data_IF_034230011367
#
_entry.id   IF_034230011367
#
_cell.length_a   1.000
_cell.length_b   1.000
_cell.length_c   1.000
_cell.angle_alpha   90.00
_cell.angle_beta   90.00
_cell.angle_gamma   90.00
#
_symmetry.space_group_name_H-M   'P 1'
#
loop_
_entity.id
_entity.type
_entity.pdbx_description
1 polymer ?
#
# COMPACT_ATOMS: atom_id res chain seq x y z
N UNK A 1 -16.24 -12.95 -14.82
CA UNK A 1 -15.02 -13.09 -13.30
C UNK A 1 -16.13 -13.09 -12.49
N UNK A 2 -16.22 -14.11 -11.77
CA UNK A 2 -16.69 -14.23 -10.44
C UNK A 2 -16.45 -13.50 -9.41
N UNK A 3 -17.23 -12.85 -8.94
CA UNK A 3 -16.51 -11.74 -7.54
C UNK A 3 -16.24 -12.67 -6.51
N UNK A 4 -15.11 -12.59 -6.14
CA UNK A 4 -14.82 -13.30 -4.92
C UNK A 4 -15.10 -12.71 -3.62
N UNK A 5 -16.39 -13.57 -3.33
CA UNK A 5 -16.81 -12.99 -1.97
C UNK A 5 -15.88 -13.07 -0.53
N UNK A 6 -15.60 -11.81 0.14
CA UNK A 6 -14.78 -12.01 1.15
C UNK A 6 -15.61 -13.75 2.20
N UNK A 7 -14.49 -14.21 2.76
CA UNK A 7 -14.55 -15.13 3.74
C UNK A 7 -15.02 -14.98 4.50
N UNK A 8 -14.27 -14.12 5.10
CA UNK A 8 -15.19 -12.93 6.45
C UNK A 8 -15.01 -11.46 6.47
N UNK A 9 -15.78 -11.09 6.83
CA UNK A 9 -15.62 -9.84 7.26
C UNK A 9 -15.86 -9.08 8.55
N UNK A 10 -14.97 -7.83 9.05
CA UNK A 10 -15.37 -7.57 10.22
C UNK A 10 -15.07 -6.16 10.84
N UNK A 11 -15.05 -5.77 12.02
CA UNK A 11 -14.52 -4.50 12.67
C UNK A 11 -13.83 -5.08 13.66
N UNK A 12 -12.18 -4.32 13.61
CA UNK A 12 -11.47 -4.46 14.65
C UNK A 12 -11.65 -3.00 15.38
N UNK A 13 -11.76 -3.41 16.77
CA UNK A 13 -11.97 -1.89 17.77
C UNK A 13 -10.75 -1.50 18.27
N UNK A 14 -10.50 -0.36 17.77
CA UNK A 14 -9.16 0.26 17.80
C UNK A 14 -9.47 1.51 18.58
N UNK A 15 -10.22 1.38 19.78
CA UNK A 15 -10.29 2.77 21.06
C UNK A 15 -11.71 3.40 20.26
N UNK A 16 -11.90 4.28 19.49
CA UNK A 16 -13.09 4.95 19.02
C UNK A 16 -13.15 4.22 17.91
N UNK A 17 -11.83 4.15 16.81
CA UNK A 17 -11.92 3.40 15.77
C UNK A 17 -12.42 1.86 15.16
N UNK A 18 -13.37 2.01 14.83
CA UNK A 18 -13.79 0.77 14.62
C UNK A 18 -13.34 0.32 12.79
N UNK A 19 -12.20 -0.17 12.97
CA UNK A 19 -11.40 -0.57 10.98
C UNK A 19 -12.26 -1.64 11.15
N UNK A 20 -12.75 -1.31 9.47
CA UNK A 20 -12.93 -2.53 8.93
C UNK A 20 -11.80 -3.52 8.37
N UNK A 21 -12.37 -4.51 8.45
CA UNK A 21 -11.60 -5.46 7.13
C UNK A 21 -12.53 -6.82 6.23
N UNK A 22 -11.52 -7.07 5.39
CA UNK A 22 -12.19 -8.08 5.24
C UNK A 22 -10.94 -9.32 4.79
N UNK A 23 -11.57 -10.73 4.67
CA UNK A 23 -10.63 -11.38 4.84
C UNK A 23 -10.81 -12.49 3.46
N UNK A 24 -9.90 -12.91 2.62
CA UNK A 24 -10.08 -13.81 1.63
C UNK A 24 -9.01 -14.27 1.20
N UNK A 25 -9.80 -15.89 0.65
CA UNK A 25 -8.62 -16.97 0.38
C UNK A 25 -8.04 -17.73 1.80
N UNK A 26 -7.29 -18.64 1.80
CA UNK A 26 -6.41 -18.88 3.15
C UNK A 26 -5.05 -19.85 2.81
N UNK A 27 -4.62 -19.78 3.52
CA UNK A 27 -3.29 -20.46 3.67
C UNK A 27 -2.62 -19.72 3.62
N UNK A 28 -0.68 -20.01 3.50
CA UNK A 28 0.32 -19.11 3.09
C UNK A 28 0.50 -18.10 4.26
N UNK A 29 1.38 -17.26 4.25
CA UNK A 29 1.52 -15.69 5.05
C UNK A 29 0.62 -14.72 4.50
N UNK A 30 -0.36 -14.40 5.83
CA UNK A 30 -1.21 -13.41 5.28
C UNK A 30 -0.43 -12.35 4.58
N UNK A 31 -0.99 -11.94 3.69
CA UNK A 31 -0.76 -10.60 2.57
C UNK A 31 -1.93 -9.74 3.13
N UNK A 32 -1.63 -8.48 4.18
CA UNK A 32 -1.88 -7.39 4.11
C UNK A 32 -2.05 -6.26 3.27
N UNK A 33 -3.51 -5.59 2.57
CA UNK A 33 -3.76 -4.80 1.37
C UNK A 33 -3.84 -3.31 2.06
N UNK A 34 -3.29 -2.47 1.83
CA UNK A 34 -3.11 -1.01 2.47
C UNK A 34 -3.37 0.03 1.51
N UNK A 35 -4.72 0.59 1.16
CA UNK A 35 -4.98 1.40 -0.14
C UNK A 35 -4.37 2.87 0.52
N UNK A 36 -4.57 3.72 -1.07
CA UNK A 36 -4.45 4.77 -1.30
C UNK A 36 -5.65 5.64 -0.64
N UNK A 37 -5.13 7.37 -0.63
CA UNK A 37 -6.20 8.24 -0.23
C UNK A 37 -7.18 8.53 -0.98
N UNK A 38 -8.10 8.54 -0.59
CA UNK A 38 -9.35 8.45 -1.14
C UNK A 38 -10.12 6.85 -2.27
N UNK A 39 -9.12 6.25 -2.30
CA UNK A 39 -9.68 4.81 -2.17
C UNK A 39 -10.28 3.79 -1.01
N UNK A 40 -10.82 2.79 -1.32
CA UNK A 40 -11.46 1.71 -0.24
C UNK A 40 -10.74 0.05 -0.88
N UNK A 41 -11.08 -0.67 -0.10
CA UNK A 41 -10.58 -1.90 -0.69
C UNK A 41 -11.67 -2.33 -1.92
N UNK A 42 -12.82 -2.26 -2.02
CA UNK A 42 -13.71 -2.35 -3.76
C UNK A 42 -12.92 -1.75 -4.48
N UNK A 43 -12.44 -0.04 -4.53
CA UNK A 43 -11.88 0.36 -5.93
C UNK A 43 -10.69 0.50 -6.05
N UNK A 44 -9.50 -0.17 -5.07
CA UNK A 44 -8.03 0.30 -5.06
C UNK A 44 -7.76 -1.48 -5.78
N UNK A 45 -8.02 -2.37 -4.88
CA UNK A 45 -8.01 -3.53 -5.23
C UNK A 45 -9.00 -4.93 -5.58
N UNK A 46 -10.05 -3.97 -5.89
CA UNK A 46 -11.27 -5.23 -6.24
C UNK A 46 -11.08 -5.85 -7.43
N UNK A 47 -10.17 -5.59 -8.12
CA UNK A 47 -9.99 -6.00 -9.50
C UNK A 47 -8.75 -7.08 -9.07
N UNK A 48 -7.63 -6.79 -8.47
CA UNK A 48 -5.95 -7.46 -8.16
C UNK A 48 -6.43 -8.69 -7.22
N UNK A 49 -7.00 -8.87 -6.09
CA UNK A 49 -7.70 -9.14 -5.10
C UNK A 49 -8.20 -10.69 -5.44
N UNK A 50 -8.98 -10.75 -6.39
CA UNK A 50 -9.34 -12.82 -6.44
C UNK A 50 -7.79 -13.27 -7.24
N UNK A 51 -6.78 -12.33 -8.12
CA UNK A 51 -5.04 -13.18 -8.51
C UNK A 51 -4.93 -13.04 -7.31
N UNK A 52 -4.47 -12.34 -6.13
CA UNK A 52 -3.68 -12.41 -4.85
C UNK A 52 -4.62 -13.30 -3.69
N UNK A 53 -5.54 -13.42 -3.94
CA UNK A 53 -6.22 -14.69 -3.30
C UNK A 53 -6.26 -16.08 -3.58
N UNK A 54 -6.09 -16.05 -4.37
CA UNK A 54 -5.86 -17.75 -5.14
C UNK A 54 -5.46 -18.51 -4.57
N UNK A 55 -3.85 -18.11 -3.66
CA UNK A 55 -3.33 -19.31 -3.25
C UNK A 55 -2.73 -18.68 -1.78
N UNK A 56 -3.40 -17.78 -0.79
CA UNK A 56 -2.98 -17.55 0.10
C UNK A 56 -4.04 -16.39 0.28
N UNK A 57 -3.87 -16.21 1.72
CA UNK A 57 -4.65 -15.44 2.94
C UNK A 57 -4.52 -14.11 2.64
N UNK A 58 -5.39 -13.45 2.28
CA UNK A 58 -5.28 -11.88 1.75
C UNK A 58 -6.37 -11.07 2.88
N UNK A 59 -5.51 -9.76 3.82
CA UNK A 59 -6.60 -9.21 4.52
C UNK A 59 -6.55 -7.98 3.88
N UNK A 60 -7.69 -7.39 3.61
CA UNK A 60 -7.68 -5.94 3.12
C UNK A 60 -8.65 -5.17 4.23
N UNK A 61 -8.06 -3.83 4.49
CA UNK A 61 -8.80 -2.65 5.12
C UNK A 61 -9.06 -1.47 4.56
N UNK A 62 -10.28 -0.79 5.47
CA UNK A 62 -10.49 0.73 5.00
C UNK A 62 -9.86 1.32 6.17
N UNK A 63 -8.92 2.31 5.82
CA UNK A 63 -8.49 3.28 6.59
C UNK A 63 -9.28 4.17 7.65
N UNK A 64 -8.93 4.51 8.51
CA UNK A 64 -9.65 6.06 9.35
C UNK A 64 -10.67 6.94 8.22
N UNK A 65 -11.94 6.96 8.33
CA UNK A 65 -13.25 7.89 7.40
C UNK A 65 -12.68 7.34 5.71
N UNK A 66 -12.47 6.24 5.69
CA UNK A 66 -12.53 5.42 4.02
C UNK A 66 -13.30 4.16 4.36
N UNK A 67 -14.01 3.69 2.75
CA UNK A 67 -14.63 3.20 2.60
C UNK A 67 -15.74 3.02 3.90
N UNK A 68 -15.88 1.46 4.47
CA UNK A 68 -16.60 1.31 5.73
C UNK A 68 -16.19 1.63 7.13
N UNK A 69 -14.86 1.95 7.27
CA UNK A 69 -14.17 2.97 8.49
C UNK A 69 -14.64 4.07 9.22
N UNK A 70 -15.30 3.79 10.13
CA UNK A 70 -15.67 5.52 10.96
C UNK A 70 -14.64 6.53 10.95
N UNK A 71 -14.90 7.29 10.89
CA UNK A 71 -13.95 8.81 10.81
C UNK A 71 -13.76 9.29 12.42
N UNK A 72 -12.99 9.24 13.14
CA UNK A 72 -12.83 9.63 14.40
C UNK A 72 -12.13 11.55 14.72
N UNK A 73 -12.34 11.95 15.64
CA UNK A 73 -11.74 13.33 15.76
C UNK A 73 -10.38 13.67 16.03
N UNK A 74 -9.58 13.06 14.76
CA UNK A 74 -8.35 12.55 14.57
C UNK A 74 -7.43 13.14 13.48
N UNK A 75 -6.67 13.84 13.11
CA UNK A 75 -5.74 13.93 12.05
C UNK A 75 -5.48 12.80 11.08
N UNK A 76 -5.38 12.34 9.88
CA UNK A 76 -4.67 11.86 8.90
C UNK A 76 -3.08 11.86 9.34
N UNK A 77 -2.56 10.60 9.82
CA UNK A 77 -0.89 10.93 9.80
C UNK A 77 -0.68 9.42 9.56
N UNK A 78 0.59 9.39 8.78
CA UNK A 78 1.40 7.90 8.46
C UNK A 78 1.64 7.42 9.99
N UNK A 79 2.08 7.40 11.17
CA UNK A 79 1.77 7.62 12.15
C UNK A 79 0.82 6.55 12.96
N UNK A 80 -0.17 7.48 13.00
CA UNK A 80 -1.43 7.11 13.75
C UNK A 80 -1.97 5.96 12.95
N UNK A 81 -1.81 6.11 11.64
CA UNK A 81 -2.76 4.61 10.32
C UNK A 81 -1.94 3.25 10.79
N UNK A 82 -0.46 3.74 11.33
CA UNK A 82 0.51 2.41 11.16
C UNK A 82 0.01 1.76 12.53
N UNK A 83 -0.10 2.52 14.03
CA UNK A 83 -0.77 1.98 15.08
C UNK A 83 -1.73 1.29 15.05
N UNK A 84 -3.22 1.83 14.26
CA UNK A 84 -3.81 1.26 13.76
C UNK A 84 -3.85 -0.13 12.59
N UNK A 85 -2.60 -0.36 12.07
CA UNK A 85 -2.22 -1.56 11.59
C UNK A 85 -1.71 -2.78 12.31
N UNK A 86 -1.26 -2.03 13.28
CA UNK A 86 -0.33 -3.01 14.16
C UNK A 86 -1.62 -3.15 15.32
N UNK A 87 -2.33 -2.37 15.22
CA UNK A 87 -3.74 -3.00 16.31
C UNK A 87 -4.70 -4.33 15.52
N UNK A 88 -4.72 -4.13 14.27
CA UNK A 88 -5.11 -5.13 13.77
C UNK A 88 -4.72 -6.19 13.70
N UNK A 89 -3.31 -6.21 13.29
CA UNK A 89 -2.35 -7.43 13.28
C UNK A 89 -3.06 -8.09 14.91
N UNK A 90 -2.65 -7.29 15.75
CA UNK A 90 -3.09 -7.75 17.48
C UNK A 90 -4.31 -8.26 17.43
N UNK A 91 -5.33 -7.56 16.87
CA UNK A 91 -6.78 -8.19 16.94
C UNK A 91 -6.92 -9.46 16.51
N UNK A 92 -6.49 -9.54 15.09
CA UNK A 92 -6.32 -10.90 14.00
C UNK A 92 -5.18 -11.86 14.86
N UNK A 93 -4.74 -11.82 16.06
CA UNK A 93 -3.00 -12.70 16.25
C UNK A 93 -2.41 -12.54 15.49
N UNK A 94 -2.08 -12.08 14.51
CA UNK A 94 -1.02 -12.19 13.30
C UNK A 94 0.07 -11.86 13.75
N UNK A 95 1.29 -12.45 14.17
CA UNK A 95 2.64 -12.03 14.70
C UNK A 95 3.46 -11.37 13.46
N UNK A 96 3.10 -12.20 12.47
CA UNK A 96 3.95 -11.75 10.94
C UNK A 96 3.09 -11.97 9.72
N UNK A 97 3.38 -10.61 9.20
CA UNK A 97 2.59 -10.92 7.54
C UNK A 97 3.13 -10.12 6.35
N UNK A 98 2.70 -10.23 5.39
CA UNK A 98 3.23 -9.36 3.84
C UNK A 98 2.65 -8.19 3.77
N UNK A 99 3.31 -7.43 3.30
CA UNK A 99 2.60 -5.83 3.47
C UNK A 99 2.39 -5.24 1.59
N UNK A 100 1.23 -5.19 1.49
CA UNK A 100 1.33 -4.07 -0.14
C UNK A 100 0.36 -3.14 -0.13
N UNK A 101 1.07 -1.89 0.20
CA UNK A 101 0.50 -0.79 0.45
C UNK A 101 0.33 0.27 -0.49
N UNK A 102 -0.44 0.89 -1.14
CA UNK A 102 -0.11 1.40 -2.43
C UNK A 102 -0.55 3.44 -1.32
N UNK A 103 0.55 3.79 -1.92
CA UNK A 103 0.12 5.52 -1.93
C UNK A 103 0.26 5.82 -0.66
N UNK A 104 -1.00 6.45 0.15
CA UNK A 104 -1.00 6.48 2.16
C UNK A 104 -0.64 4.94 2.14
N UNK A 105 -1.06 4.13 1.93
CA UNK A 105 -0.81 2.77 2.51
C UNK A 105 0.78 2.02 2.35
N UNK A 106 1.35 2.30 0.95
CA UNK A 106 2.14 2.17 1.37
C UNK A 106 3.26 3.32 2.18
N UNK A 107 3.25 4.46 2.68
CA UNK A 107 3.54 4.88 3.35
C UNK A 107 3.98 4.31 4.93
N UNK A 108 2.53 3.79 4.85
CA UNK A 108 2.00 2.85 6.18
C UNK A 108 2.93 1.90 6.54
N UNK A 109 2.62 1.01 5.08
CA UNK A 109 3.80 -0.46 4.91
C UNK A 109 5.43 -0.26 5.06
N UNK A 110 5.66 0.87 5.01
CA UNK A 110 7.45 1.93 4.65
C UNK A 110 7.13 1.85 6.24
N UNK A 111 6.60 2.60 6.79
CA UNK A 111 6.84 2.68 8.30
C UNK A 111 7.09 1.73 9.12
N UNK A 112 5.46 0.61 9.05
CA UNK A 112 5.48 -0.28 10.01
C UNK A 112 7.04 -1.40 9.60
N UNK A 113 7.33 -1.33 8.43
CA UNK A 113 8.75 -1.97 8.16
C UNK A 113 10.05 -1.55 9.23
N UNK A 114 10.14 -0.24 8.81
CA UNK A 114 11.30 0.33 9.48
C UNK A 114 11.02 0.31 11.23
N UNK A 115 9.64 0.23 12.11
CA UNK A 115 9.90 0.70 13.26
C UNK A 115 9.16 -0.50 14.06
N UNK A 116 8.59 -1.92 12.89
CA UNK A 116 8.42 -3.08 13.50
C UNK A 116 8.67 -4.26 12.37
N UNK A 117 10.21 -3.70 12.34
CA UNK A 117 10.61 -5.12 11.48
C UNK A 117 10.82 -6.72 11.77
N UNK A 118 10.03 -7.16 12.31
CA UNK A 118 9.71 -7.95 13.19
C UNK A 118 8.40 -8.98 12.60
N UNK A 119 7.46 -7.83 12.46
CA UNK A 119 6.38 -8.31 11.99
C UNK A 119 5.84 -8.23 10.00
N UNK A 120 7.32 -7.81 9.67
CA UNK A 120 6.58 -7.84 7.82
C UNK A 120 7.92 -9.23 7.58
N UNK A 121 7.28 -9.77 6.68
CA UNK A 121 7.90 -10.89 5.89
C UNK A 121 8.47 -10.04 4.85
N UNK A 122 7.66 -9.82 3.88
CA UNK A 122 8.09 -9.63 2.72
C UNK A 122 7.24 -7.84 2.61
N UNK A 123 7.83 -7.19 1.90
CA UNK A 123 7.09 -5.53 1.65
C UNK A 123 7.14 -4.78 0.43
N UNK A 124 5.74 -4.72 0.12
CA UNK A 124 5.73 -4.35 -1.33
C UNK A 124 5.02 -3.11 -1.39
N UNK A 125 6.11 -1.59 -1.81
CA UNK A 125 5.30 -0.08 -1.88
C UNK A 125 4.61 0.12 -3.00
N UNK A 126 3.90 0.93 -3.19
CA UNK A 126 3.60 0.79 -4.70
C UNK A 126 3.45 2.68 -4.66
N UNK A 127 4.25 3.06 -5.75
CA UNK A 127 3.46 4.39 -5.50
C UNK A 127 3.90 5.26 -4.61
N UNK A 128 5.09 5.61 -3.45
CA UNK A 128 5.56 5.75 -2.85
C UNK A 128 6.85 6.71 -3.31
N UNK A 129 6.83 7.86 -1.65
CA UNK A 129 8.03 8.62 -1.35
C UNK A 129 8.69 8.03 0.16
N UNK A 130 9.34 7.61 -0.34
CA UNK A 130 10.51 7.82 1.17
C UNK A 130 11.10 9.06 1.90
N UNK A 131 10.97 10.35 0.81
CA UNK A 131 11.34 11.42 1.05
C UNK A 131 10.17 12.23 0.02
N UNK A 132 9.93 14.00 0.66
CA UNK A 132 9.68 14.57 -0.24
C UNK A 132 9.90 15.20 -1.16
N UNK A 133 11.01 15.28 -1.35
CA UNK A 133 11.50 15.23 -2.92
C UNK A 133 11.52 14.45 -3.72
N UNK A 134 11.08 12.77 -3.48
CA UNK A 134 10.80 11.99 -4.68
C UNK A 134 9.41 12.62 -5.47
N UNK A 135 8.51 13.27 -5.04
CA UNK A 135 7.04 13.49 -5.51
C UNK A 135 7.46 14.81 -6.42
N UNK A 136 5.85 14.93 -7.62
CA UNK A 136 6.39 16.43 -8.50
C UNK A 136 5.97 17.17 -7.31
N UNK A 137 6.66 18.21 -7.72
CA UNK A 137 6.29 19.35 -6.70
C UNK A 137 4.61 20.08 -7.09
N UNK A 138 4.44 19.18 -8.30
CA UNK A 138 2.35 19.81 -8.84
C UNK A 138 1.42 19.40 -7.58
N UNK A 139 1.94 17.62 -7.40
CA UNK A 139 1.04 17.09 -6.46
C UNK A 139 0.66 17.89 -4.89
N UNK A 140 1.66 18.06 -4.03
CA UNK A 140 1.11 18.53 -2.99
C UNK A 140 -0.02 20.02 -2.95
N UNK A 141 -0.20 20.81 -3.95
CA UNK A 141 -1.00 21.81 -4.53
C UNK A 141 -2.64 20.86 -4.57
N UNK A 142 -2.35 20.29 -6.26
CA UNK A 142 -3.59 19.39 -6.25
C UNK A 142 -4.53 18.99 -4.91
N UNK A 143 -3.76 17.92 -4.09
CA UNK A 143 -4.42 17.28 -2.85
C UNK A 143 -5.31 18.37 -2.23
N UNK A 144 -4.28 19.19 -1.86
CA UNK A 144 -4.50 20.38 -0.48
C UNK A 144 -5.37 21.08 -1.35
N UNK A 145 -5.73 21.21 -2.31
CA UNK A 145 -7.11 22.29 -2.86
C UNK A 145 -8.40 21.36 -3.62
N UNK A 146 -7.79 20.17 -3.01
CA UNK A 146 -9.43 18.96 -3.60
C UNK A 146 -10.79 19.30 -3.02
N UNK A 147 -12.20 19.62 -3.84
CA UNK A 147 -13.22 19.26 -3.38
C UNK A 147 -13.70 18.43 -4.07
N UNK A 148 -15.19 18.47 -2.64
CA UNK A 148 -16.52 17.29 -2.94
C UNK A 148 -16.77 17.90 -5.24
N UNK A 149 -17.17 19.30 -5.39
CA UNK A 149 -17.20 19.76 -6.40
C UNK A 149 -16.24 18.80 -7.76
N UNK A 150 -15.10 19.23 -7.35
CA UNK A 150 -13.80 18.52 -8.26
C UNK A 150 -14.04 17.45 -8.16
N UNK A 151 -14.12 16.46 -7.79
CA UNK A 151 -14.47 14.94 -7.35
C UNK A 151 -15.74 14.55 -8.03
N UNK A 152 -16.80 15.39 -8.08
CA UNK A 152 -17.95 15.05 -8.06
C UNK A 152 -18.35 14.16 -9.64
N UNK A 153 -18.85 12.83 -9.34
CA UNK A 153 -19.06 11.86 -10.11
C UNK A 153 -18.08 10.88 -10.54
N UNK A 154 -17.11 11.54 -10.02
CA UNK A 154 -15.89 10.32 -9.75
C UNK A 154 -16.27 9.08 -9.50
N UNK A 155 -15.48 7.97 -9.85
CA UNK A 155 -15.35 6.27 -9.01
C UNK A 155 -15.21 6.87 -7.65
N UNK A 156 -14.65 7.44 -7.30
CA UNK A 156 -13.93 7.77 -5.81
C UNK A 156 -14.97 8.74 -5.20
N UNK A 157 -15.57 9.41 -5.52
CA UNK A 157 -17.23 10.24 -4.97
C UNK A 157 -18.10 9.17 -4.76
N UNK A 158 -18.39 8.63 -5.87
CA UNK A 158 -19.60 7.21 -5.88
C UNK A 158 -19.30 6.21 -5.35
N UNK A 159 -17.97 5.81 -4.76
CA UNK A 159 -17.21 4.57 -4.08
C UNK A 159 -18.13 4.81 -2.44
N UNK A 160 -17.22 6.31 -2.65
CA UNK A 160 -17.36 7.14 -1.09
C UNK A 160 -18.78 6.67 -0.51
N UNK A 161 -19.84 7.82 -1.04
CA UNK A 161 -21.06 7.95 -0.61
C UNK A 161 -22.00 6.58 -0.61
N UNK A 162 -21.28 5.32 -1.20
CA UNK A 162 -22.00 3.71 -1.59
C UNK A 162 -21.22 3.44 0.10
N UNK A 163 -20.27 3.43 0.14
CA UNK A 163 -19.71 2.40 1.21
C UNK A 163 -19.25 3.31 2.85
N UNK A 164 -19.58 4.73 2.47
CA UNK A 164 -19.21 5.36 4.16
C UNK A 164 -20.72 5.35 4.75
N UNK A 165 -19.88 4.86 6.55
CA UNK A 165 -21.22 5.37 7.07
C UNK A 165 -21.37 6.71 7.23
N UNK A 166 -20.78 7.57 7.09
CA UNK A 166 -21.44 9.05 7.11
C UNK A 166 -20.64 9.78 5.63
N UNK A 167 -21.93 9.52 4.74
CA UNK A 167 -21.52 9.81 3.23
C UNK A 167 -21.80 11.61 2.85
N UNK A 168 -22.12 12.28 4.19
CA UNK A 168 -22.24 13.51 4.36
C UNK A 168 -20.75 14.17 4.67
N UNK A 169 -19.97 13.03 5.20
CA UNK A 169 -18.27 13.72 5.38
C UNK A 169 -17.44 13.82 4.70
N UNK A 170 -17.07 13.64 3.31
CA UNK A 170 -16.61 13.59 2.79
C UNK A 170 -15.70 14.83 2.33
N UNK A 171 -16.03 16.01 2.56
CA UNK A 171 -15.45 17.22 3.00
C UNK A 171 -14.56 17.15 3.83
N UNK A 172 -14.91 16.14 4.94
CA UNK A 172 -13.99 16.30 6.29
C UNK A 172 -12.60 15.60 5.43
N UNK A 173 -12.98 14.57 4.88
CA UNK A 173 -11.76 13.17 4.62
C UNK A 173 -11.03 14.08 3.62
N UNK A 174 -11.51 15.01 2.37
CA UNK A 174 -10.47 15.67 1.66
C UNK A 174 -9.82 16.75 2.21
N UNK A 175 -10.36 17.60 3.51
CA UNK A 175 -9.56 18.36 4.13
C UNK A 175 -8.31 17.61 4.89
N UNK A 176 -8.99 16.48 5.42
CA UNK A 176 -7.56 15.39 6.50
C UNK A 176 -6.62 15.21 5.73
N UNK A 177 -7.16 14.68 4.36
CA UNK A 177 -6.09 14.06 3.43
C UNK A 177 -5.58 15.66 2.83
N UNK A 178 -5.45 16.30 2.58
CA UNK A 178 -4.99 18.17 2.28
C UNK A 178 -4.07 18.43 2.99
N UNK A 179 -4.15 17.85 4.27
CA UNK A 179 -3.33 18.24 5.71
C UNK A 179 -2.66 16.79 6.28
N UNK A 180 -2.52 16.16 5.83
CA UNK A 180 -1.86 14.27 5.57
C UNK A 180 -0.28 14.58 6.04
N UNK A 181 -0.16 13.80 7.26
CA UNK A 181 1.33 14.32 7.48
C UNK A 181 2.20 12.69 6.96
N UNK A 182 2.91 12.52 5.99
CA UNK A 182 3.57 11.22 5.48
C UNK A 182 4.30 11.10 6.28
N UNK A 183 4.42 11.90 7.79
CA UNK A 183 5.87 11.23 8.23
C UNK A 183 7.37 12.41 7.76
N UNK A 184 8.26 11.98 8.62
CA UNK A 184 9.66 11.67 8.30
C UNK A 184 10.01 11.61 7.22
N UNK A 185 10.91 12.37 6.60
CA UNK A 185 11.73 11.97 5.30
C UNK A 185 13.14 10.98 6.06
N UNK A 186 12.54 9.79 5.18
CA UNK A 186 13.34 8.91 5.54
C UNK A 186 15.13 8.70 5.31
N UNK A 187 15.95 8.68 6.19
CA UNK A 187 17.60 9.02 5.59
C UNK A 187 17.88 7.62 4.86
N UNK A 188 19.01 7.35 4.32
CA UNK A 188 19.77 6.45 3.70
C UNK A 188 19.65 4.97 4.80
N UNK A 189 20.13 5.31 5.76
CA UNK A 189 20.17 4.28 6.53
C UNK A 189 18.93 3.60 6.70
N UNK A 190 17.86 4.67 7.65
CA UNK A 190 16.85 3.90 7.52
C UNK A 190 16.02 3.09 6.34
N UNK A 191 16.03 3.00 5.20
CA UNK A 191 16.17 2.68 4.31
C UNK A 191 16.78 1.40 3.59
N UNK A 192 18.19 1.66 3.57
CA UNK A 192 18.57 0.35 3.88
C UNK A 192 18.87 -0.93 5.17
N UNK A 193 18.47 0.02 6.19
CA UNK A 193 18.18 -1.09 7.45
C UNK A 193 16.83 -1.86 7.04
N UNK A 194 15.62 -1.32 6.47
CA UNK A 194 14.66 -2.66 6.62
C UNK A 194 15.07 -4.14 6.06
N UNK A 195 15.00 -5.21 7.34
CA UNK A 195 14.97 -6.10 6.96
C UNK A 195 13.96 -7.04 6.08
N UNK A 196 13.13 -6.70 5.51
CA UNK A 196 11.87 -7.39 4.69
C UNK A 196 12.57 -7.07 3.27
N UNK A 197 12.67 -8.25 2.31
CA UNK A 197 12.87 -7.88 1.17
C UNK A 197 12.00 -6.87 0.48
N UNK A 198 11.99 -6.10 -0.26
CA UNK A 198 11.22 -5.02 -0.62
C UNK A 198 11.02 -5.25 -2.53
N UNK A 199 9.70 -5.22 -3.02
CA UNK A 199 9.13 -5.04 -4.06
C UNK A 199 8.68 -3.30 -3.94
N UNK A 200 8.99 -2.97 -4.89
CA UNK A 200 8.78 -1.28 -5.54
C UNK A 200 8.23 -1.32 -6.64
N UNK A 201 7.25 -0.91 -6.64
CA UNK A 201 6.15 -0.66 -8.17
C UNK A 201 5.59 0.65 -8.14
N UNK A 202 5.72 1.11 -9.72
CA UNK A 202 5.64 2.65 -9.68
C UNK A 202 4.85 2.75 -11.48
N UNK A 203 4.44 3.36 -11.26
CA UNK A 203 3.62 4.01 -12.91
C UNK A 203 4.67 4.55 -13.82
N UNK A 204 4.81 4.58 -15.03
CA UNK A 204 5.73 5.62 -16.02
C UNK A 204 5.02 6.89 -16.28
N UNK A 205 4.47 7.32 -15.91
CA UNK A 205 3.42 8.63 -15.90
C UNK A 205 2.85 8.75 -14.37
N UNK A 206 3.25 8.54 -12.98
CA UNK A 206 3.12 8.48 -12.29
C UNK A 206 3.34 10.50 -11.28
N UNK A 207 2.91 10.18 -9.78
CA UNK A 207 3.21 11.44 -9.16
C UNK A 207 4.50 10.96 -8.42
N UNK A 208 5.11 10.35 -8.90
CA UNK A 208 6.36 9.38 -8.20
C UNK A 208 6.95 9.80 -9.02
N UNK A 209 8.75 10.62 -9.27
CA UNK A 209 9.42 10.64 -9.73
C UNK A 209 10.55 9.05 -9.86
N UNK A 210 10.46 8.84 -11.14
CA UNK A 210 10.86 7.21 -11.67
C UNK A 210 12.27 7.26 -11.02
N UNK A 211 13.67 8.01 -11.07
CA UNK A 211 14.62 8.19 -10.50
C UNK A 211 14.43 8.10 -9.39
N UNK A 212 13.59 8.83 -8.35
CA UNK A 212 13.62 8.21 -6.60
C UNK A 212 12.97 6.33 -6.46
N UNK A 213 12.34 5.90 -7.26
CA UNK A 213 11.78 4.62 -7.31
C UNK A 213 13.28 4.04 -7.72
N UNK A 214 14.52 4.36 -8.70
CA UNK A 214 15.18 3.69 -8.80
C UNK A 214 16.50 3.94 -7.40
N UNK A 215 15.92 4.68 -7.39
CA UNK A 215 16.97 5.43 -6.04
C UNK A 215 16.39 4.61 -4.56
N UNK A 216 15.51 4.32 -4.46
CA UNK A 216 14.83 3.32 -3.02
C UNK A 216 15.39 2.01 -3.60
N UNK A 217 15.44 1.31 -4.98
CA UNK A 217 16.11 0.34 -5.67
C UNK A 217 17.60 -0.02 -5.00
N UNK A 218 18.64 1.11 -5.49
CA UNK A 218 19.56 1.34 -4.69
C UNK A 218 19.75 0.80 -3.34
N UNK A 219 19.15 1.60 -2.73
CA UNK A 219 19.11 1.55 -1.06
C UNK A 219 18.82 0.49 -0.67
N UNK A 220 18.00 -0.22 -1.52
CA UNK A 220 17.72 -2.11 -1.18
C UNK A 220 18.29 -2.92 -1.61
N UNK A 221 19.71 -2.75 -2.48
CA UNK A 221 20.99 -3.53 -2.73
C UNK A 221 20.50 -3.94 -4.25
N UNK A 222 19.66 -3.19 -4.98
CA UNK A 222 19.41 -3.37 -6.40
C UNK A 222 20.10 -2.61 -7.37
N UNK A 223 19.48 -2.59 -8.72
CA UNK A 223 20.36 -2.17 -9.58
C UNK A 223 22.09 -1.91 -9.72
N UNK A 224 21.95 -3.78 -9.79
CA UNK A 224 23.04 -4.63 -9.87
C UNK A 224 23.45 -5.45 -11.41
N UNK A 225 24.32 -5.90 -11.36
CA UNK A 225 24.99 -7.07 -12.39
C UNK A 225 24.44 -8.12 -12.06
N UNK A 226 23.01 -8.43 -11.74
CA UNK A 226 22.71 -9.93 -10.94
C UNK A 226 23.64 -10.97 -11.81
N UNK A 227 24.14 -10.96 -13.06
CA UNK A 227 24.79 -12.17 -13.68
C UNK A 227 26.14 -12.58 -13.03
N UNK A 228 26.81 -11.57 -12.18
CA UNK A 228 28.07 -11.52 -11.34
C UNK A 228 27.92 -11.31 -9.71
N UNK A 229 27.11 -11.26 -9.33
CA UNK A 229 26.59 -10.33 -7.73
C UNK A 229 25.38 -11.16 -7.40
N UNK A 230 24.71 -12.21 -8.35
CA UNK A 230 23.70 -12.67 -7.84
C UNK A 230 22.28 -11.63 -8.15
N UNK A 231 21.29 -12.16 -8.50
CA UNK A 231 19.47 -11.39 -8.15
C UNK A 231 19.07 -10.88 -6.76
N UNK A 232 19.33 -9.66 -6.50
CA UNK A 232 18.84 -8.96 -5.26
C UNK A 232 17.66 -10.06 -4.66
N UNK A 233 17.21 -9.34 -3.62
CA UNK A 233 16.23 -10.21 -2.75
C UNK A 233 14.81 -8.93 -3.19
N UNK A 234 15.64 -7.58 -3.29
CA UNK A 234 14.35 -6.51 -3.58
C UNK A 234 14.78 -5.82 -5.06
N UNK A 235 13.38 -5.84 -5.14
CA UNK A 235 12.74 -5.42 -6.72
C UNK A 235 12.74 -4.34 -7.29
N UNK A 236 12.28 -3.81 -8.55
CA UNK A 236 11.88 -2.88 -9.00
C UNK A 236 10.58 -3.13 -10.37
N UNK A 237 9.52 -2.85 -10.09
CA UNK A 237 8.43 -2.97 -11.50
C UNK A 237 8.08 -1.52 -11.77
N UNK A 238 8.42 -1.14 -13.21
CA UNK A 238 7.83 -0.21 -13.92
C UNK A 238 6.61 -0.31 -14.65
N UNK A 239 5.09 0.25 -14.23
CA UNK A 239 4.05 -0.43 -14.63
C UNK A 239 3.57 0.65 -16.38
N UNK A 240 4.21 0.21 -17.70
CA UNK A 240 4.01 1.07 -18.81
C UNK A 240 2.27 1.54 -18.86
N UNK A 241 2.42 2.89 -19.31
CA UNK A 241 1.30 3.63 -19.28
C UNK A 241 0.20 3.62 -18.45
N UNK A 242 0.98 3.53 -17.17
CA UNK A 242 0.08 3.69 -15.74
C UNK A 242 0.21 4.85 -15.28
N UNK A 243 -0.41 5.92 -14.11
CA UNK A 243 -0.60 6.89 -13.33
C UNK A 243 -0.56 6.87 -12.11
N UNK A 244 -0.92 7.39 -10.80
CA UNK A 244 -1.18 7.27 -10.02
C UNK A 244 -2.91 6.85 -9.15
N UNK A 245 -3.27 7.38 -10.09
CA UNK A 245 -5.19 6.71 -10.16
C UNK A 245 -5.19 5.61 -10.83
N UNK A 246 -4.57 4.73 -11.35
CA UNK A 246 -4.68 3.90 -12.11
C UNK A 246 -3.96 2.50 -12.70
N UNK A 247 -2.92 2.85 -11.39
CA UNK A 247 -1.98 1.85 -11.55
C UNK A 247 -2.19 0.30 -11.11
N UNK A 248 -3.37 0.20 -10.18
CA UNK A 248 -4.13 -1.52 -10.53
C UNK A 248 -4.86 -1.39 -11.83
N UNK A 249 -4.74 -0.76 -12.42
CA UNK A 249 -5.62 -1.14 -13.91
C UNK A 249 -5.08 -2.27 -14.79
N UNK A 250 -3.67 -2.34 -14.71
CA UNK A 250 -2.72 -3.29 -15.36
C UNK A 250 -3.29 -4.77 -14.57
N UNK A 251 -4.40 -5.15 -13.81
CA UNK A 251 -4.49 -6.02 -13.25
C UNK A 251 -3.46 -7.44 -13.43
N UNK A 252 -3.62 -8.04 -15.25
CA UNK A 252 -2.72 -9.22 -15.06
C UNK A 252 -1.43 -9.08 -14.21
N UNK A 253 -0.65 -7.84 -14.78
CA UNK A 253 0.85 -7.47 -14.87
C UNK A 253 0.40 -7.59 -13.06
N UNK A 254 0.50 -6.67 -12.25
CA UNK A 254 -0.10 -6.56 -10.79
C UNK A 254 0.02 -7.76 -9.97
N UNK A 255 -0.68 -8.52 -10.66
CA UNK A 255 -0.75 -10.30 -9.97
C UNK A 255 -0.07 -10.96 -10.18
N UNK A 256 0.35 -10.94 -11.43
CA UNK A 256 2.41 -11.76 -11.74
C UNK A 256 3.57 -11.27 -10.96
N UNK A 257 3.42 -9.90 -10.79
CA UNK A 257 4.87 -9.03 -10.71
C UNK A 257 4.51 -9.51 -8.65
N UNK A 258 3.40 -9.15 -7.89
CA UNK A 258 3.13 -9.32 -6.74
C UNK A 258 3.54 -10.89 -6.16
N UNK A 259 2.83 -11.91 -6.79
CA UNK A 259 2.77 -13.18 -6.84
C UNK A 259 4.12 -13.38 -6.76
N UNK A 260 4.96 -13.31 -7.93
CA UNK A 260 5.80 -14.13 -8.22
C UNK A 260 7.42 -13.68 -6.90
N UNK A 261 6.74 -12.06 -6.42
CA UNK A 261 7.83 -12.02 -5.35
C UNK A 261 7.23 -12.54 -4.00
N UNK A 262 5.95 -12.54 -3.71
CA UNK A 262 5.67 -12.75 -2.41
C UNK A 262 6.26 -14.79 -2.85
N UNK A 263 6.17 -15.55 -3.42
CA UNK A 263 6.50 -16.73 -3.63
C UNK A 263 7.71 -17.24 -3.55
N UNK A 264 8.71 -16.19 -4.36
CA UNK A 264 10.31 -16.27 -4.21
C UNK A 264 10.86 -17.05 -3.15
N UNK A 265 11.44 -17.78 -3.17
CA UNK A 265 12.52 -18.59 -2.34
C UNK A 265 13.17 -17.61 -1.32
N UNK A 266 13.83 -17.39 0.04
CA UNK A 266 13.96 -16.53 0.52
C UNK A 266 15.72 -16.08 -0.36
N UNK A 267 16.18 -17.17 -0.71
CA UNK A 267 17.51 -17.44 -1.51
C UNK A 267 18.15 -16.33 -2.37
N UNK A 268 18.96 -15.35 -2.31
CA UNK A 268 19.36 -14.52 -3.79
C UNK A 268 20.15 -15.67 -4.63
N UNK A 269 19.34 -15.82 -6.01
CA UNK A 269 19.61 -16.52 -7.36
C UNK A 269 21.03 -16.34 -7.02
N UNK A 270 21.81 -17.50 -7.08
CA UNK A 270 23.32 -17.82 -7.33
C UNK A 270 23.89 -16.65 -8.84
N UNK A 271 24.65 -16.39 -8.73
CA UNK A 271 25.84 -15.96 -9.69
C UNK A 271 25.62 -16.93 -10.59
N UNK A 272 25.84 -17.07 -12.22
CA UNK A 272 26.35 -17.60 -13.21
C UNK A 272 27.74 -17.99 -13.12
N UNK A 273 28.63 -17.17 -12.21
CA UNK A 273 30.18 -17.15 -12.33
C UNK A 273 30.31 -17.77 -10.77
N UNK A 274 29.52 -17.74 -9.67
CA UNK A 274 30.46 -18.24 -8.33
C UNK A 274 29.78 -19.60 -8.14
#
# INVERSE_FOLDING_TARGET
>A
MTELSASQTGYAPLGELQMYYEIHGAGGTPLVLLHGGLFNIDLQFGHVLPGLAANRQVIAVDFQGHGRTNDIDRPLATESLTADVVGLLDHLGLAQVDLFGFSIGGAVALRLSVEHPERVRRLIVSSITFRADGSRPENAAAVGAMTVDMIAGSPMHTEYLAKSPHPDKLQVLLDKLGAFTAGPDWSDDDIQGIAAPTLITVGDCDMVRLDHAVRFLQLRGGDVNGDFVGVPASHLAVFPGTTHFNGMARTGLVVDVVTTFLDAESTSTPSMMG
#
